data_IF_208824571374
#
_entry.id   IF_208824571374
#
_cell.length_a   1.000
_cell.length_b   1.000
_cell.length_c   1.000
_cell.angle_alpha   90.00
_cell.angle_beta   90.00
_cell.angle_gamma   90.00
#
_symmetry.space_group_name_H-M   'P 1'
#
loop_
_entity.id
_entity.type
_entity.pdbx_description
1 polymer ?
#
# COMPACT_ATOMS: atom_id res chain seq x y z
N UNK A 1 -6.09 -60.72 -5.35
CA UNK A 1 -7.13 -58.89 -5.32
C UNK A 1 -6.64 -57.82 -5.44
N UNK A 2 -6.43 -57.50 -6.36
CA UNK A 2 -5.83 -56.14 -6.91
C UNK A 2 -6.48 -54.84 -6.51
N UNK A 3 -6.08 -54.90 -5.38
CA UNK A 3 -6.62 -52.93 -4.87
C UNK A 3 -6.16 -52.18 -6.28
N UNK A 4 -7.56 -51.61 -6.60
CA UNK A 4 -7.18 -50.28 -7.59
C UNK A 4 -6.74 -49.46 -6.40
N UNK A 5 -5.93 -49.26 -6.68
CA UNK A 5 -5.03 -47.64 -6.19
C UNK A 5 -5.89 -46.52 -6.64
N UNK A 6 -6.88 -45.91 -6.41
CA UNK A 6 -7.16 -44.38 -6.81
C UNK A 6 -6.19 -43.48 -6.81
N UNK A 7 -5.32 -43.49 -7.82
CA UNK A 7 -4.51 -42.45 -8.35
C UNK A 7 -5.64 -41.42 -8.31
N UNK A 8 -5.49 -40.22 -7.26
CA UNK A 8 -6.00 -39.04 -7.11
C UNK A 8 -5.49 -37.93 -8.26
N UNK A 9 -5.92 -37.95 -8.87
CA UNK A 9 -6.20 -36.51 -10.30
C UNK A 9 -5.68 -35.56 -9.21
N UNK A 10 -4.60 -35.19 -9.14
CA UNK A 10 -4.00 -33.92 -9.01
C UNK A 10 -4.70 -32.79 -9.73
N UNK A 11 -5.62 -32.41 -9.19
CA UNK A 11 -6.37 -31.11 -10.18
C UNK A 11 -5.11 -30.18 -9.96
N UNK A 12 -4.75 -29.87 -11.70
CA UNK A 12 -4.21 -29.35 -12.17
C UNK A 12 -4.79 -28.15 -11.75
N UNK A 13 -4.08 -26.74 -10.96
CA UNK A 13 -4.46 -25.84 -10.31
C UNK A 13 -4.11 -25.03 -11.68
N UNK A 14 -5.47 -24.63 -12.29
CA UNK A 14 -5.16 -23.65 -13.71
C UNK A 14 -4.85 -22.55 -12.51
N UNK A 15 -3.52 -22.20 -13.42
CA UNK A 15 -3.22 -20.65 -13.09
C UNK A 15 -3.81 -19.87 -12.84
N UNK A 16 -4.61 -19.54 -12.15
CA UNK A 16 -5.56 -18.43 -11.46
C UNK A 16 -4.61 -16.59 -12.20
N UNK A 17 -5.06 -16.07 -13.25
CA UNK A 17 -4.41 -15.03 -13.08
C UNK A 17 -4.69 -14.01 -12.16
N UNK A 18 -3.60 -13.45 -10.93
CA UNK A 18 -4.55 -12.59 -10.49
C UNK A 18 -5.24 -11.13 -11.00
N UNK A 19 -5.88 -10.11 -10.25
CA UNK A 19 -6.35 -9.01 -10.85
C UNK A 19 -4.93 -8.39 -11.16
N UNK A 20 -4.45 -8.24 -9.99
CA UNK A 20 -3.10 -7.57 -10.23
C UNK A 20 -1.79 -8.18 -11.52
N UNK A 21 -1.65 -8.97 -11.77
CA UNK A 21 -0.89 -9.54 -13.47
C UNK A 21 -1.57 -8.77 -14.61
N UNK A 22 -3.16 -9.13 -14.63
CA UNK A 22 -3.81 -8.52 -15.54
C UNK A 22 -3.87 -7.37 -15.66
N UNK A 23 -3.82 -6.50 -14.84
CA UNK A 23 -3.81 -4.71 -14.57
C UNK A 23 -2.15 -4.32 -14.63
N UNK A 24 -0.80 -5.13 -14.68
CA UNK A 24 -0.27 -5.09 -14.85
C UNK A 24 1.00 -4.22 -13.31
N UNK A 25 0.24 -4.25 -12.21
CA UNK A 25 0.27 -4.17 -11.31
C UNK A 25 0.82 -5.18 -9.93
N UNK A 26 2.25 -4.50 -9.28
CA UNK A 26 2.76 -5.51 -8.34
C UNK A 26 1.76 -5.74 -6.74
N UNK A 27 0.70 -4.35 -7.43
CA UNK A 27 0.40 -4.38 -5.33
C UNK A 27 -0.97 -5.00 -6.06
N UNK A 28 -1.24 -5.74 -4.68
CA UNK A 28 -2.98 -6.39 -4.44
C UNK A 28 -3.95 -6.09 -4.52
N UNK A 29 -4.47 -5.74 -6.12
CA UNK A 29 -5.72 -5.67 -6.44
C UNK A 29 -6.71 -6.53 -5.09
N UNK A 30 -6.88 -7.81 -5.33
CA UNK A 30 -7.36 -8.19 -4.85
C UNK A 30 -7.55 -7.95 -3.24
N UNK A 31 -6.77 -7.65 -2.18
CA UNK A 31 -6.99 -7.46 -1.38
C UNK A 31 -7.50 -5.64 -1.44
N UNK A 32 -7.01 -4.74 -1.93
CA UNK A 32 -7.56 -3.43 -1.90
C UNK A 32 -9.01 -3.86 -2.03
N UNK A 33 -10.22 -4.44 -3.40
CA UNK A 33 -11.00 -4.66 -2.93
C UNK A 33 -11.95 -5.51 -1.77
N UNK A 34 -10.99 -6.34 -1.19
CA UNK A 34 -11.60 -6.66 0.01
C UNK A 34 -11.70 -5.55 1.26
N UNK A 35 -10.58 -4.75 0.67
CA UNK A 35 -10.37 -3.87 2.40
C UNK A 35 -11.70 -2.54 2.09
N UNK A 36 -11.78 -2.11 0.49
CA UNK A 36 -12.73 -1.42 0.24
C UNK A 36 -14.34 -1.99 0.67
N UNK A 37 -14.78 -2.87 0.36
CA UNK A 37 -16.21 -3.87 0.74
C UNK A 37 -16.16 -4.22 2.29
N UNK A 38 -14.88 -4.12 3.04
CA UNK A 38 -15.05 -4.28 4.33
C UNK A 38 -15.19 -2.96 5.10
N UNK A 39 -14.66 -1.73 4.86
CA UNK A 39 -14.78 -0.65 5.13
C UNK A 39 -16.25 0.05 5.10
N UNK A 40 -16.94 -0.32 4.31
CA UNK A 40 -18.38 0.02 4.18
C UNK A 40 -18.45 1.40 3.13
N UNK A 41 -17.21 1.94 2.85
CA UNK A 41 -17.47 3.17 1.67
C UNK A 41 -18.24 3.68 1.11
N UNK A 42 -18.97 2.77 0.56
CA UNK A 42 -20.43 2.99 -0.75
C UNK A 42 -21.04 1.52 -0.22
N UNK A 43 -22.29 1.61 -0.98
CA UNK A 43 -23.21 0.35 -1.04
C UNK A 43 -22.86 -0.12 -2.25
N UNK A 44 -22.07 -0.01 -3.48
CA UNK A 44 -21.06 -0.86 -4.26
C UNK A 44 -19.44 -0.20 -4.66
N UNK A 45 -18.94 -1.27 -5.02
CA UNK A 45 -17.50 -0.92 -5.15
C UNK A 45 -17.29 -1.57 -6.86
N UNK A 46 -17.31 -0.40 -8.00
CA UNK A 46 -17.49 -0.67 -9.22
C UNK A 46 -15.81 -1.65 -9.12
N UNK A 47 -15.50 -2.74 -10.23
CA UNK A 47 -14.65 -3.58 -10.56
C UNK A 47 -13.38 -2.48 -11.06
N UNK A 48 -13.38 -1.71 -12.03
CA UNK A 48 -12.23 -0.70 -11.86
C UNK A 48 -11.58 0.30 -10.29
N UNK A 49 -12.70 0.53 -9.71
CA UNK A 49 -11.69 0.66 -8.45
C UNK A 49 -10.90 0.51 -7.75
N UNK A 50 -10.58 -0.91 -7.38
CA UNK A 50 -9.36 -1.23 -6.96
C UNK A 50 -8.50 -1.61 -7.46
N UNK A 51 -8.45 -1.73 -9.24
CA UNK A 51 -7.88 -1.43 -9.83
C UNK A 51 -6.83 -0.10 -9.73
N UNK A 52 -7.41 0.90 -10.05
CA UNK A 52 -7.37 2.28 -9.81
C UNK A 52 -6.59 2.52 -8.39
N UNK A 53 -7.25 2.36 -7.36
CA UNK A 53 -6.83 2.26 -6.04
C UNK A 53 -4.86 1.82 -6.08
N UNK A 54 -5.19 0.68 -6.05
CA UNK A 54 -3.51 -0.47 -6.32
C UNK A 54 -2.75 0.10 -7.10
N UNK A 55 -3.28 0.99 -8.15
CA UNK A 55 -2.19 1.87 -9.35
C UNK A 55 -1.65 3.50 -8.25
N UNK A 56 -2.81 4.06 -7.56
CA UNK A 56 -2.20 5.02 -6.83
C UNK A 56 -1.12 4.68 -5.49
N UNK A 57 -1.69 3.35 -5.07
CA UNK A 57 -0.82 3.47 -4.46
C UNK A 57 0.46 2.39 -4.51
N UNK A 58 0.55 2.19 -5.61
CA UNK A 58 2.05 1.63 -6.18
C UNK A 58 2.97 2.75 -6.52
N UNK A 59 2.14 3.77 -8.01
CA UNK A 59 3.04 5.03 -7.70
C UNK A 59 3.42 5.97 -7.24
N UNK A 60 2.46 5.98 -5.72
CA UNK A 60 2.99 6.78 -4.21
C UNK A 60 4.10 6.11 -3.91
N UNK A 61 4.23 4.79 -3.41
CA UNK A 61 5.18 4.13 -2.47
C UNK A 61 6.15 4.33 -3.67
N UNK A 62 6.47 3.59 -4.78
CA UNK A 62 7.91 4.28 -6.16
C UNK A 62 8.23 5.44 -5.51
N UNK A 63 7.52 6.30 -5.79
CA UNK A 63 7.48 7.81 -5.35
C UNK A 63 8.61 8.51 -4.11
N UNK A 64 7.83 7.39 -3.34
CA UNK A 64 8.38 7.73 -1.92
C UNK A 64 10.13 7.09 -1.91
N UNK A 65 9.86 5.55 -2.13
CA UNK A 65 10.80 4.80 -2.20
C UNK A 65 12.06 5.61 -2.72
N UNK A 66 12.19 6.00 -3.79
CA UNK A 66 12.93 6.67 -4.96
C UNK A 66 13.08 8.56 -3.70
N UNK A 67 12.52 8.96 -3.54
CA UNK A 67 12.92 9.93 -2.51
C UNK A 67 13.59 10.10 -1.09
N UNK A 68 13.20 8.32 -0.67
CA UNK A 68 13.98 8.18 0.45
C UNK A 68 14.94 7.78 -0.04
N UNK A 69 15.26 6.53 -0.81
CA UNK A 69 16.62 6.15 -1.33
C UNK A 69 17.84 7.46 -1.49
N UNK A 70 17.09 8.42 -2.30
CA UNK A 70 18.49 9.43 -2.44
C UNK A 70 18.25 10.39 -1.32
N UNK A 71 17.33 10.48 -0.08
CA UNK A 71 17.75 10.35 1.50
C UNK A 71 18.93 9.90 1.80
N UNK A 72 18.64 8.71 1.91
CA UNK A 72 19.65 7.96 2.41
C UNK A 72 21.07 7.57 1.52
N UNK A 73 21.05 7.85 0.11
CA UNK A 73 22.46 8.24 -0.37
C UNK A 73 23.18 9.63 0.30
N UNK A 74 22.18 10.79 0.17
CA UNK A 74 22.85 12.15 1.08
C UNK A 74 23.82 11.58 2.07
N UNK A 75 23.07 10.81 2.80
CA UNK A 75 23.85 10.75 4.45
C UNK A 75 24.49 9.41 4.54
N UNK A 76 25.12 8.97 2.92
CA UNK A 76 26.15 8.26 3.19
C UNK A 76 25.60 6.58 3.45
N UNK A 77 24.64 6.48 3.63
CA UNK A 77 24.08 5.26 3.96
C UNK A 77 23.44 4.22 2.66
N UNK A 78 23.47 2.91 3.07
CA UNK A 78 22.95 1.90 1.90
C UNK A 78 21.83 1.50 2.14
N UNK A 79 21.33 2.10 3.62
CA UNK A 79 19.98 1.54 3.75
C UNK A 79 19.11 2.41 4.16
N UNK A 80 17.58 2.14 3.23
CA UNK A 80 16.38 2.98 3.70
C UNK A 80 15.72 2.95 5.45
N UNK A 81 16.03 3.77 6.28
CA UNK A 81 15.28 3.52 7.37
C UNK A 81 14.05 4.50 7.44
N UNK A 82 13.72 4.26 8.51
CA UNK A 82 12.10 4.99 8.86
C UNK A 82 12.30 6.60 8.44
N UNK A 83 13.70 7.22 9.09
CA UNK A 83 13.85 8.47 9.23
C UNK A 83 14.20 9.04 7.39
N UNK A 84 14.73 8.37 6.83
CA UNK A 84 14.90 8.93 5.23
C UNK A 84 13.48 8.83 4.78
N UNK A 85 12.04 7.87 5.16
CA UNK A 85 11.05 7.83 4.28
C UNK A 85 10.44 9.36 5.07
N UNK A 86 10.84 9.69 6.42
CA UNK A 86 10.33 10.83 6.71
C UNK A 86 11.02 12.50 5.84
N UNK A 87 12.19 12.05 5.79
CA UNK A 87 12.79 13.57 5.50
C UNK A 87 12.28 13.88 3.60
N UNK A 88 12.05 12.52 3.17
CA UNK A 88 11.30 12.55 1.81
C UNK A 88 10.55 13.09 1.85
N UNK A 89 9.41 12.79 3.02
CA UNK A 89 8.11 13.13 2.53
C UNK A 89 7.88 14.67 3.22
N UNK A 90 8.51 14.90 4.49
CA UNK A 90 9.06 16.60 4.51
C UNK A 90 8.97 17.10 3.38
N UNK A 91 10.41 16.81 2.56
CA UNK A 91 11.00 17.74 1.63
C UNK A 91 10.10 18.04 0.51
N UNK A 92 9.40 16.85 0.15
CA UNK A 92 8.30 16.78 -1.32
C UNK A 92 7.12 17.59 -0.65
N UNK A 93 6.70 18.56 -1.27
CA UNK A 93 5.71 19.54 -1.17
C UNK A 93 3.92 19.04 -1.09
N UNK A 94 4.55 18.12 -2.12
CA UNK A 94 2.73 17.41 -2.75
C UNK A 94 3.00 16.35 -1.26
N UNK A 95 3.44 15.72 -1.18
CA UNK A 95 4.08 14.34 -0.18
C UNK A 95 3.58 15.22 1.25
N UNK A 96 4.14 16.38 1.62
CA UNK A 96 4.06 16.99 2.88
C UNK A 96 2.73 17.44 3.40
N UNK A 97 2.04 17.70 2.15
CA UNK A 97 0.69 17.93 2.36
C UNK A 97 -0.55 16.72 2.17
N UNK A 98 -0.02 15.63 1.58
CA UNK A 98 -0.98 14.63 1.74
C UNK A 98 -0.89 13.87 3.07
N UNK A 99 0.67 13.64 3.59
CA UNK A 99 0.88 13.16 4.98
C UNK A 99 0.89 13.85 6.03
N UNK A 100 0.51 15.24 5.78
CA UNK A 100 0.97 16.24 7.20
C UNK A 100 0.53 16.05 8.54
N UNK A 101 -0.93 14.72 8.19
CA UNK A 101 -1.51 14.51 9.66
C UNK A 101 -0.52 13.04 10.02
N UNK A 102 0.57 13.04 9.51
CA UNK A 102 1.27 11.32 9.89
C UNK A 102 2.20 11.36 10.55
N UNK A 103 2.73 10.69 11.51
CA UNK A 103 3.71 11.03 11.90
C UNK A 103 4.70 9.43 12.13
N UNK A 104 5.85 9.41 11.37
CA UNK A 104 6.62 8.06 11.03
C UNK A 104 7.14 8.16 12.65
N UNK A 105 6.94 7.09 13.32
CA UNK A 105 7.58 6.51 14.33
C UNK A 105 8.86 6.12 14.48
N UNK A 106 9.77 6.10 14.62
CA UNK A 106 11.20 5.49 15.20
C UNK A 106 11.41 3.80 14.98
N UNK A 107 10.15 3.53 15.27
CA UNK A 107 10.40 1.97 15.30
C UNK A 107 9.21 1.47 13.85
N UNK A 108 9.93 2.22 12.55
CA UNK A 108 8.89 2.19 11.68
C UNK A 108 7.41 1.64 11.57
N UNK A 109 6.05 1.87 12.95
CA UNK A 109 5.15 1.96 12.38
C UNK A 109 4.67 3.25 12.55
N UNK A 110 3.54 3.15 11.52
CA UNK A 110 3.22 4.42 10.91
C UNK A 110 1.69 4.21 11.63
N UNK A 111 1.37 5.42 12.97
CA UNK A 111 0.24 5.94 13.54
C UNK A 111 -0.51 6.37 12.46
N UNK A 112 -1.52 4.69 12.38
CA UNK A 112 -2.49 6.03 11.26
C UNK A 112 -4.01 6.47 12.25
N UNK A 113 -3.89 7.37 12.55
CA UNK A 113 -5.18 8.41 12.56
C UNK A 113 -5.65 8.66 11.53
N UNK A 114 -7.19 8.53 11.85
CA UNK A 114 -7.84 9.42 10.72
C UNK A 114 -7.95 10.72 11.15
N UNK A 115 -7.58 11.45 10.21
CA UNK A 115 -8.06 12.62 9.96
C UNK A 115 -9.36 13.51 10.83
N UNK A 116 -10.38 12.67 10.64
CA UNK A 116 -11.73 12.80 11.11
C UNK A 116 -11.28 12.57 12.67
N UNK A 117 -10.27 11.97 13.25
CA UNK A 117 -10.21 11.48 14.66
C UNK A 117 -9.27 12.30 15.26
N UNK A 118 -8.49 13.41 14.69
CA UNK A 118 -7.87 14.18 14.73
C UNK A 118 -8.56 15.59 15.69
N UNK A 119 -8.24 16.13 16.72
CA UNK A 119 -8.92 17.27 17.60
C UNK A 119 -8.74 18.45 16.29
N UNK A 120 -9.53 18.92 16.13
CA UNK A 120 -9.66 19.80 15.18
C UNK A 120 -8.74 20.88 16.34
N UNK A 121 -7.80 20.83 15.07
CA UNK A 121 -6.48 22.35 15.77
C UNK A 121 -7.58 23.79 15.56
N UNK A 122 -7.77 23.96 16.88
CA UNK A 122 -8.02 25.36 16.84
C UNK A 122 -7.39 26.58 16.15
N UNK A 123 -8.01 26.95 15.03
CA UNK A 123 -7.06 28.27 13.88
C UNK A 123 -6.62 28.85 15.25
N UNK A 124 -5.43 29.01 14.99
CA UNK A 124 -4.15 30.06 15.47
C UNK A 124 -5.07 31.27 15.53
N UNK A 125 -5.56 31.82 16.92
CA UNK A 125 -6.24 33.17 16.62
C UNK A 125 -4.92 34.15 16.81
#
# INVERSE_FOLDING_TARGET
MSGKGKGGRGRKKSKSTSRSAKAGLQFPVGRVARYLRQGRVAARIGAGAPVYMAAVLEYLCAEILELAGNAARDNKKSRIVPRHIQLAVRNDEELNKLMGGVTIAAGGVLPNIHAVLLPKKKGKQ
#
